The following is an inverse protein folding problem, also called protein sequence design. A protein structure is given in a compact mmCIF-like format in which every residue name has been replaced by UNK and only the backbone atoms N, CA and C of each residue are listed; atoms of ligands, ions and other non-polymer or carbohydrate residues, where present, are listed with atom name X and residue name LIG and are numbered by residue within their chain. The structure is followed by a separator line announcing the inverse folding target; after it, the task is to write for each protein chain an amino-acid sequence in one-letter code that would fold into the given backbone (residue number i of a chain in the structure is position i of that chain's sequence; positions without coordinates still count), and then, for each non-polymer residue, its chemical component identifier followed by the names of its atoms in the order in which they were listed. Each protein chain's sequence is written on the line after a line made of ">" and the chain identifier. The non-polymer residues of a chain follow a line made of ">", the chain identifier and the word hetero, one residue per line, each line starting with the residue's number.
data_IF_974639838553
#
_entry.id   IF_974639838553
#
_cell.length_a   1.000
_cell.length_b   1.000
_cell.length_c   1.000
_cell.angle_alpha   90.00
_cell.angle_beta   90.00
_cell.angle_gamma   90.00
#
_symmetry.space_group_name_H-M   'P 1'
#
loop_
_entity.id
_entity.type
_entity.pdbx_description
1 polymer ?
#
# COMPACT_ATOMS: atom_id res chain seq x y z
N UNK A 1 -6.47 -19.30 1.20
CA UNK A 1 -5.53 -19.74 0.26
C UNK A 1 -5.39 -21.00 -0.44
N UNK A 2 -6.50 -21.30 -1.34
CA UNK A 2 -6.31 -23.04 -1.82
C UNK A 2 -6.10 -23.24 -3.23
N UNK A 3 -5.79 -22.03 -3.94
CA UNK A 3 -5.22 -21.96 -5.35
C UNK A 3 -4.47 -20.84 -5.82
N UNK A 4 -3.29 -21.34 -5.90
CA UNK A 4 -2.24 -20.28 -6.38
C UNK A 4 -2.16 -20.75 -7.70
N UNK A 5 -3.01 -19.52 -8.42
CA UNK A 5 -3.12 -20.03 -10.25
C UNK A 5 -1.87 -19.49 -11.08
N UNK A 6 -1.35 -18.10 -10.48
CA UNK A 6 -0.24 -17.20 -10.82
C UNK A 6 0.18 -16.48 -9.96
N UNK A 7 1.71 -16.23 -10.02
CA UNK A 7 2.39 -15.62 -9.35
C UNK A 7 3.03 -14.33 -10.79
N UNK A 8 2.45 -13.80 -10.32
CA UNK A 8 3.29 -11.97 -10.83
C UNK A 8 4.53 -11.81 -10.60
N UNK A 9 5.49 -11.15 -10.83
CA UNK A 9 6.39 -10.81 -10.32
C UNK A 9 6.46 -9.29 -10.61
N UNK A 10 6.55 -8.09 -9.65
CA UNK A 10 6.95 -7.27 -9.51
C UNK A 10 7.87 -6.27 -10.55
N UNK A 11 9.18 -6.84 -10.62
CA UNK A 11 10.11 -6.78 -11.27
C UNK A 11 9.94 -5.69 -12.66
N UNK A 12 10.27 -4.78 -12.91
CA UNK A 12 10.09 -4.11 -14.02
C UNK A 12 8.40 -4.01 -14.47
N UNK A 13 7.78 -3.60 -13.80
CA UNK A 13 6.05 -3.54 -13.65
C UNK A 13 5.97 -1.82 -13.35
N UNK A 14 5.51 -1.48 -14.57
CA UNK A 14 4.48 -0.23 -14.31
C UNK A 14 3.25 0.12 -14.12
N UNK A 15 2.67 0.89 -13.45
CA UNK A 15 1.14 1.30 -13.70
C UNK A 15 0.81 2.59 -14.45
N UNK A 16 0.06 2.57 -15.16
CA UNK A 16 -0.96 3.38 -16.05
C UNK A 16 -2.68 3.53 -15.61
N UNK A 17 -3.34 4.50 -15.74
CA UNK A 17 -4.70 4.69 -16.06
C UNK A 17 -5.24 3.98 -17.26
N UNK A 18 -6.39 3.03 -17.04
CA UNK A 18 -6.77 2.39 -18.06
C UNK A 18 -8.17 3.33 -18.69
N UNK A 19 -8.46 3.04 -19.67
CA UNK A 19 -9.49 3.81 -20.28
C UNK A 19 -10.92 3.32 -19.96
N UNK A 20 -11.76 4.33 -19.05
CA UNK A 20 -13.04 4.58 -19.03
C UNK A 20 -13.65 3.94 -20.34
N UNK A 21 -14.85 2.35 -20.34
CA UNK A 21 -15.42 2.24 -21.86
C UNK A 21 -16.83 2.98 -21.32
N UNK A 22 -17.61 3.09 -23.14
CA UNK A 22 -17.91 4.11 -23.05
C UNK A 22 -19.71 3.95 -22.34
N UNK A 23 -19.81 2.97 -21.28
CA UNK A 23 -20.92 2.60 -20.20
C UNK A 23 -20.23 2.01 -19.19
N UNK A 24 -20.73 3.03 -18.29
CA UNK A 24 -20.36 2.70 -16.73
C UNK A 24 -18.49 3.76 -16.88
N UNK A 25 -18.77 4.65 -15.41
CA UNK A 25 -17.55 5.02 -14.99
C UNK A 25 -16.55 3.45 -13.97
N UNK A 26 -16.23 2.41 -14.87
CA UNK A 26 -15.25 1.59 -14.25
C UNK A 26 -13.65 2.53 -14.09
N UNK A 27 -13.62 2.16 -12.60
CA UNK A 27 -12.26 2.72 -12.38
C UNK A 27 -10.93 1.77 -12.06
N UNK A 28 -10.62 2.12 -13.32
CA UNK A 28 -9.54 0.64 -14.09
C UNK A 28 -8.42 1.30 -14.08
N UNK A 29 -7.51 0.57 -13.56
CA UNK A 29 -5.65 0.60 -13.52
C UNK A 29 -4.67 -0.58 -14.65
N UNK A 30 -4.03 -0.21 -15.10
CA UNK A 30 -2.92 -1.11 -16.08
C UNK A 30 -1.95 -1.39 -15.41
N UNK A 31 -1.52 -2.87 -15.39
CA UNK A 31 -0.25 -3.13 -15.42
C UNK A 31 0.31 -3.39 -16.32
N UNK A 32 1.43 -3.43 -16.71
CA UNK A 32 2.21 -3.43 -17.76
C UNK A 32 4.17 -3.58 -17.56
N UNK A 33 4.83 -4.50 -18.42
CA UNK A 33 5.81 -4.17 -18.17
C UNK A 33 6.40 -3.25 -19.32
N UNK A 34 7.35 -2.05 -18.72
CA UNK A 34 8.37 -1.18 -19.41
C UNK A 34 8.88 -1.57 -20.84
N UNK A 35 9.51 -2.86 -20.43
CA UNK A 35 10.21 -3.37 -21.70
C UNK A 35 9.48 -3.76 -22.90
N UNK A 36 8.20 -3.67 -22.73
CA UNK A 36 7.11 -4.32 -23.98
C UNK A 36 6.79 -5.81 -24.09
N UNK A 37 7.97 -6.98 -22.52
CA UNK A 37 7.45 -7.91 -22.64
C UNK A 37 6.00 -8.15 -22.07
N UNK A 38 5.11 -9.58 -22.08
CA UNK A 38 4.17 -9.93 -21.35
C UNK A 38 4.16 -10.02 -19.89
N UNK A 39 2.79 -9.25 -19.57
CA UNK A 39 2.85 -9.00 -18.38
C UNK A 39 2.12 -10.10 -17.59
N UNK A 40 1.11 -11.13 -18.49
CA UNK A 40 0.86 -12.51 -17.97
C UNK A 40 0.58 -13.41 -19.63
N UNK A 41 1.34 -14.20 -19.15
CA UNK A 41 1.05 -15.27 -20.44
C UNK A 41 1.47 -14.45 -21.80
N UNK A 42 0.49 -14.32 -22.47
CA UNK A 42 0.31 -13.88 -23.98
C UNK A 42 -0.58 -12.40 -23.79
N UNK A 43 -0.76 -11.62 -22.52
CA UNK A 43 -1.11 -10.51 -22.46
C UNK A 43 -0.15 -9.76 -22.41
N UNK A 44 0.21 -7.96 -23.12
CA UNK A 44 0.92 -7.26 -23.15
C UNK A 44 0.33 -6.22 -21.47
N UNK A 45 -0.69 -6.81 -21.17
CA UNK A 45 -0.91 -6.10 -20.03
C UNK A 45 -2.23 -6.22 -19.35
N UNK A 46 -2.24 -6.01 -18.19
CA UNK A 46 -3.29 -6.58 -17.06
C UNK A 46 -4.10 -5.58 -16.77
N UNK A 47 -5.57 -5.51 -17.07
CA UNK A 47 -6.38 -4.21 -16.68
C UNK A 47 -7.01 -4.89 -15.44
N UNK A 48 -7.15 -3.93 -14.62
CA UNK A 48 -7.89 -4.34 -13.31
C UNK A 48 -9.19 -2.91 -12.75
N UNK A 49 -10.03 -3.45 -12.63
CA UNK A 49 -11.15 -2.14 -11.98
C UNK A 49 -11.69 -2.70 -10.48
N UNK A 50 -11.94 -1.44 -10.06
CA UNK A 50 -12.26 -1.41 -8.55
C UNK A 50 -13.87 -0.88 -8.60
N UNK A 51 -14.80 -1.10 -7.93
CA UNK A 51 -16.02 -0.36 -8.10
C UNK A 51 -15.91 0.99 -7.43
N UNK A 52 -14.83 1.42 -6.75
CA UNK A 52 -14.95 2.76 -6.34
C UNK A 52 -13.07 3.74 -7.39
N UNK A 53 -13.36 4.52 -6.71
CA UNK A 53 -12.23 5.54 -7.35
C UNK A 53 -11.14 5.23 -6.02
N UNK A 54 -11.64 5.20 -4.35
CA UNK A 54 -11.09 5.12 -3.31
C UNK A 54 -10.16 3.82 -3.34
N UNK A 55 -10.87 2.87 -4.14
CA UNK A 55 -10.04 1.33 -3.81
C UNK A 55 -9.08 1.35 -5.05
N UNK A 56 -9.02 2.15 -6.41
CA UNK A 56 -8.56 2.20 -6.68
C UNK A 56 -6.83 2.75 -6.73
N UNK A 57 -7.26 4.07 -5.90
CA UNK A 57 -6.14 4.86 -5.27
C UNK A 57 -5.15 4.08 -3.87
N UNK A 58 -6.17 3.07 -3.40
CA UNK A 58 -5.64 2.43 -2.34
C UNK A 58 -4.67 1.49 -2.26
N UNK A 59 -4.97 1.01 -3.99
CA UNK A 59 -4.44 -0.35 -5.15
C UNK A 59 -3.11 0.42 -5.79
N UNK A 60 -3.13 1.75 -5.84
CA UNK A 60 -1.98 2.52 -6.42
C UNK A 60 -0.86 2.94 -5.71
N UNK A 61 -1.14 3.27 -4.31
CA UNK A 61 -0.10 3.43 -3.38
C UNK A 61 0.24 2.29 -2.98
N UNK A 62 -0.68 1.28 -2.51
CA UNK A 62 -0.03 -0.25 -2.51
C UNK A 62 1.10 -0.83 -3.18
N UNK A 63 0.75 -0.18 -4.64
CA UNK A 63 1.43 -1.00 -5.77
C UNK A 63 2.94 -0.29 -5.97
N UNK A 64 2.92 1.31 -5.60
CA UNK A 64 3.58 2.36 -5.46
C UNK A 64 4.87 2.03 -4.38
N UNK A 65 4.29 1.47 -2.89
CA UNK A 65 5.24 0.91 -1.86
C UNK A 65 5.37 -0.30 -1.88
N UNK A 66 5.13 -0.92 -3.19
CA UNK A 66 5.59 -2.48 -3.48
C UNK A 66 6.55 -2.37 -4.40
N UNK A 67 7.08 -1.01 -4.95
CA UNK A 67 8.20 -0.76 -6.16
C UNK A 67 7.49 -0.39 -7.34
N UNK A 68 6.15 -0.61 -7.53
CA UNK A 68 5.49 -0.42 -9.31
C UNK A 68 4.98 0.87 -8.99
N UNK A 69 6.01 1.57 -9.76
CA UNK A 69 6.03 3.12 -10.05
C UNK A 69 5.03 3.62 -11.36
N UNK A 70 4.20 4.82 -11.08
CA UNK A 70 3.58 5.18 -12.39
C UNK A 70 4.23 5.22 -13.57
N UNK A 71 3.89 5.04 -14.76
CA UNK A 71 4.28 5.56 -16.05
C UNK A 71 4.59 7.11 -16.15
N UNK A 72 5.66 7.71 -16.12
CA UNK A 72 6.01 8.95 -16.06
C UNK A 72 5.72 9.19 -18.21
N UNK A 73 4.71 9.92 -17.25
CA UNK A 73 4.21 10.54 -19.37
C UNK A 73 5.89 11.40 -19.31
N UNK A 74 6.75 10.80 -20.10
CA UNK A 74 7.82 11.22 -20.67
C UNK A 74 7.42 12.76 -21.82
N UNK A 75 8.15 14.08 -20.86
CA UNK A 75 8.68 14.76 -21.46
C UNK A 75 7.44 15.70 -22.24
N UNK A 76 7.33 16.75 -21.62
CA UNK A 76 6.45 18.53 -22.01
C UNK A 76 5.96 19.09 -21.09
N UNK A 77 5.90 19.05 -19.96
CA UNK A 77 5.21 19.57 -18.93
C UNK A 77 6.05 19.36 -17.97
N UNK A 78 7.28 19.60 -17.44
CA UNK A 78 7.75 19.09 -16.12
C UNK A 78 8.67 20.87 -15.76
N UNK A 79 7.82 21.31 -16.28
CA UNK A 79 8.78 23.07 -15.65
C UNK A 79 7.60 23.54 -14.33
N UNK A 80 6.33 23.31 -14.53
CA UNK A 80 5.62 24.34 -13.52
C UNK A 80 4.96 23.84 -12.45
N UNK A 81 4.25 22.10 -12.70
CA UNK A 81 3.73 21.55 -11.38
C UNK A 81 4.15 20.78 -10.43
N UNK A 82 5.97 20.83 -10.45
CA UNK A 82 6.61 19.43 -9.04
C UNK A 82 6.34 20.03 -8.04
N UNK A 83 6.10 21.40 -7.84
CA UNK A 83 7.00 21.46 -6.62
C UNK A 83 5.36 21.61 -5.17
N UNK A 84 4.24 21.48 -5.68
CA UNK A 84 3.24 22.17 -4.43
C UNK A 84 2.21 20.98 -4.27
N UNK A 85 1.87 19.78 -4.89
CA UNK A 85 1.17 18.74 -4.23
C UNK A 85 1.86 17.22 -4.59
N UNK A 86 2.06 16.55 -3.31
CA UNK A 86 2.46 15.44 -2.62
C UNK A 86 3.90 14.75 -2.30
N UNK A 87 4.58 16.06 -1.82
CA UNK A 87 5.75 15.77 -1.25
C UNK A 87 5.27 14.82 0.43
N UNK A 88 4.90 13.82 0.72
CA UNK A 88 5.38 13.20 1.04
C UNK A 88 6.35 12.03 0.90
N UNK A 89 7.55 12.51 1.36
CA UNK A 89 8.84 11.24 0.92
C UNK A 89 8.08 10.21 1.43
N UNK A 90 8.41 9.14 0.62
CA UNK A 90 8.19 8.06 0.80
C UNK A 90 9.35 7.01 1.96
N UNK A 91 10.26 7.60 2.26
CA UNK A 91 11.18 7.49 3.49
C UNK A 91 10.34 7.55 4.89
N UNK A 92 9.91 9.13 4.51
CA UNK A 92 9.28 9.67 6.19
C UNK A 92 8.13 8.49 5.93
N UNK A 93 7.18 8.72 5.43
CA UNK A 93 6.23 7.51 5.28
C UNK A 93 6.48 6.05 6.15
N UNK A 94 7.56 5.41 5.49
CA UNK A 94 8.51 4.28 6.11
C UNK A 94 8.62 4.32 7.35
N UNK A 95 9.08 5.08 7.62
CA UNK A 95 9.46 5.31 9.30
C UNK A 95 8.36 6.08 9.74
N UNK A 96 7.58 6.81 9.57
CA UNK A 96 6.08 6.79 10.28
C UNK A 96 5.46 5.85 10.91
N UNK A 97 5.66 4.26 9.73
CA UNK A 97 5.32 3.23 9.75
C UNK A 97 6.00 2.04 10.93
N UNK A 98 7.50 1.82 10.79
CA UNK A 98 8.31 1.67 11.78
C UNK A 98 7.97 2.07 13.06
N UNK A 99 8.13 3.22 13.19
CA UNK A 99 7.37 3.94 14.54
C UNK A 99 6.19 3.26 15.02
N UNK A 100 4.89 3.41 14.58
CA UNK A 100 4.05 2.89 14.81
C UNK A 100 3.64 1.56 15.02
N UNK A 101 4.38 0.38 14.24
CA UNK A 101 4.44 -0.70 14.35
C UNK A 101 5.67 -1.12 15.97
N UNK A 102 6.42 -0.34 15.84
CA UNK A 102 7.33 -0.54 17.47
C UNK A 102 6.28 -0.28 18.67
N UNK A 103 5.89 1.30 18.40
CA UNK A 103 4.65 1.68 19.26
C UNK A 103 3.55 0.71 19.77
N UNK A 104 3.04 0.18 19.06
CA UNK A 104 1.68 -0.99 18.89
C UNK A 104 2.51 -2.18 19.95
N UNK A 105 3.75 -2.41 19.47
CA UNK A 105 4.11 -3.45 20.16
C UNK A 105 4.72 -3.68 21.45
N UNK A 106 5.08 -2.16 21.84
CA UNK A 106 5.31 -1.47 23.26
C UNK A 106 4.11 -1.79 24.05
N UNK A 107 2.93 -0.82 23.72
CA UNK A 107 1.76 -1.17 24.16
C UNK A 107 1.28 -2.40 24.56
N UNK A 108 1.25 -3.22 23.60
CA UNK A 108 0.86 -4.71 24.04
C UNK A 108 1.53 -5.57 25.36
N UNK A 109 3.16 -5.09 25.16
CA UNK A 109 4.04 -5.25 26.25
C UNK A 109 3.55 -4.56 27.60
N UNK A 110 2.96 -3.15 27.37
CA UNK A 110 2.93 -2.82 28.65
C UNK A 110 1.37 -2.77 28.83
N UNK A 111 0.22 -3.14 28.31
CA UNK A 111 -1.04 -3.38 28.74
C UNK A 111 -0.89 -5.01 29.42
N UNK A 112 -0.02 -5.71 28.77
CA UNK A 112 -0.18 -6.92 29.22
C UNK A 112 0.65 -7.63 30.86
N UNK A 113 1.79 -6.19 30.98
CA UNK A 113 2.19 -5.99 31.95
C UNK A 113 1.18 -5.76 33.29
N UNK A 114 0.74 -4.05 33.25
CA UNK A 114 -0.39 -3.76 33.98
C UNK A 114 -1.68 -4.61 33.99
N UNK A 115 -2.03 -5.34 33.08
CA UNK A 115 -2.72 -6.52 33.63
C UNK A 115 -2.63 -7.72 34.55
N UNK A 116 -1.31 -7.93 34.54
CA UNK A 116 -0.55 -8.87 35.33
C UNK A 116 -0.21 -8.54 36.85
N UNK A 117 0.34 -6.97 36.64
CA UNK A 117 0.83 -6.44 37.82
C UNK A 117 -0.28 -5.54 38.98
N UNK A 118 -1.17 -5.23 38.31
CA UNK A 118 -2.13 -4.46 39.37
C UNK A 118 -3.70 -5.11 39.99
N UNK A 119 -3.39 -6.20 39.14
CA UNK A 119 -4.51 -7.36 40.15
C UNK A 119 -3.60 -7.84 41.56
N UNK A 120 -2.27 -8.11 41.42
CA UNK A 120 -1.28 -8.47 42.57
C UNK A 120 -1.12 -7.59 43.00
N UNK A 121 -0.60 -6.37 43.05
CA UNK A 121 -0.62 -5.27 43.56
C UNK A 121 -2.31 -4.95 44.52
N UNK A 122 -2.79 -5.15 43.93
CA UNK A 122 -4.51 -4.38 44.65
C UNK A 122 -4.63 -5.57 45.60
N UNK A 123 -4.07 -7.20 45.73
CA UNK A 123 -4.89 -8.39 46.16
C UNK A 123 -3.79 -7.88 47.63
N UNK A 124 -2.19 -7.39 47.24
CA UNK A 124 -1.17 -7.42 47.92
C UNK A 124 -1.92 -6.41 49.54
N UNK A 125 -1.97 -5.25 48.80
CA UNK A 125 -2.66 -4.21 49.30
C UNK A 125 -3.61 -4.33 50.25
N UNK A 126 -4.66 -4.61 50.18
CA UNK A 126 -6.38 -4.52 50.05
C UNK A 126 -6.55 -6.12 51.04
N UNK A 127 -6.08 -6.70 50.64
CA UNK A 127 -6.82 -8.28 51.40
C UNK A 127 -5.21 -8.99 51.99
N UNK A 128 -3.91 -9.22 51.98
CA UNK A 128 -3.00 -9.24 52.54
C UNK A 128 -2.62 -8.62 53.75
N UNK A 129 -2.56 -7.46 54.23
CA UNK A 129 -2.56 -6.10 54.73
C UNK A 129 -3.79 -5.85 55.59
#
# INVERSE_FOLDING_TARGET
>A
EREKKYMLPLDGLKIRDGESRLFGKKNIFVLFHSEGRNTYKDYKYIELAAETADEVDSWKASLLRAGVYPQKESEEREELETEVSSSTDPQMERQVETIRNLVESYMKIVDKTQRDVVPKTVIHLIVNE
#
